data_IF_033523097181
#
_entry.id   IF_033523097181
#
_cell.length_a   1.000
_cell.length_b   1.000
_cell.length_c   1.000
_cell.angle_alpha   90.00
_cell.angle_beta   90.00
_cell.angle_gamma   90.00
#
_symmetry.space_group_name_H-M   'P 1'
#
loop_
_entity.id
_entity.type
_entity.pdbx_description
1 polymer ?
#
# COMPACT_ATOMS: atom_id res chain seq x y z
N UNK A 1 -7.72 9.15 -36.52
CA UNK A 1 -6.80 9.91 -35.50
C UNK A 1 -8.08 11.95 -35.71
N UNK A 2 -8.79 11.61 -34.49
CA UNK A 2 -9.02 12.99 -34.97
C UNK A 2 -8.75 13.92 -33.45
N UNK A 3 -8.44 15.34 -33.51
CA UNK A 3 -7.94 16.06 -31.96
C UNK A 3 -9.56 16.80 -31.85
N UNK A 4 -10.03 16.42 -30.26
CA UNK A 4 -11.13 17.29 -29.88
C UNK A 4 -10.39 17.51 -28.39
N UNK A 5 -10.40 18.55 -27.83
CA UNK A 5 -10.82 19.66 -27.74
C UNK A 5 -11.01 20.04 -26.29
N UNK A 6 -9.47 20.39 -25.28
CA UNK A 6 -9.70 22.09 -25.15
C UNK A 6 -11.10 22.69 -24.87
N UNK A 7 -11.76 22.26 -23.56
CA UNK A 7 -12.78 22.53 -22.79
C UNK A 7 -12.34 22.10 -21.53
N UNK A 8 -11.49 22.30 -20.81
CA UNK A 8 -11.32 21.58 -19.31
C UNK A 8 -12.53 22.46 -18.32
N UNK A 9 -13.60 21.50 -18.00
CA UNK A 9 -14.56 21.54 -17.31
C UNK A 9 -13.95 21.51 -15.71
N UNK A 10 -13.63 22.02 -14.47
CA UNK A 10 -13.07 21.56 -13.56
C UNK A 10 -13.40 20.33 -12.95
N UNK A 11 -12.65 19.28 -12.57
CA UNK A 11 -13.26 18.20 -12.39
C UNK A 11 -14.22 19.04 -10.63
N UNK A 12 -15.41 18.13 -10.85
CA UNK A 12 -16.50 17.92 -9.57
C UNK A 12 -15.46 17.32 -8.28
N UNK A 13 -15.72 18.11 -7.33
CA UNK A 13 -14.92 17.57 -6.24
C UNK A 13 -14.77 15.85 -5.90
N UNK A 14 -15.96 15.38 -6.39
CA UNK A 14 -15.92 13.78 -6.36
C UNK A 14 -14.93 13.27 -7.49
N UNK A 15 -15.23 13.87 -8.55
CA UNK A 15 -14.35 13.40 -9.78
C UNK A 15 -12.61 13.59 -9.42
N UNK A 16 -12.61 14.40 -8.69
CA UNK A 16 -11.03 14.95 -8.12
C UNK A 16 -10.58 13.49 -7.09
N UNK A 17 -11.87 13.61 -6.28
CA UNK A 17 -11.08 12.44 -5.19
C UNK A 17 -11.54 11.34 -6.20
N UNK A 18 -11.86 10.85 -7.10
CA UNK A 18 -11.95 9.38 -7.77
C UNK A 18 -10.41 9.38 -8.79
N UNK A 19 -9.81 10.81 -9.25
CA UNK A 19 -8.52 11.08 -9.95
C UNK A 19 -7.47 10.87 -8.59
N UNK A 20 -7.93 11.01 -7.68
CA UNK A 20 -6.85 10.86 -6.52
C UNK A 20 -6.94 9.28 -5.77
N UNK A 21 -7.72 8.27 -5.97
CA UNK A 21 -8.22 7.03 -5.70
C UNK A 21 -7.32 6.15 -6.84
N UNK A 22 -7.22 6.62 -7.64
CA UNK A 22 -6.03 5.91 -9.34
C UNK A 22 -4.64 6.49 -8.63
N UNK A 23 -4.18 7.68 -7.40
CA UNK A 23 -2.86 7.32 -7.19
C UNK A 23 -2.01 7.50 -8.15
N UNK A 24 -0.45 6.73 -8.04
CA UNK A 24 0.20 7.40 -9.03
C UNK A 24 0.09 6.22 -9.85
N UNK A 25 -1.22 5.19 -10.15
CA UNK A 25 -1.39 4.38 -11.24
C UNK A 25 -2.34 5.00 -12.32
N UNK A 26 -1.86 4.63 -13.54
CA UNK A 26 -1.93 4.92 -14.63
C UNK A 26 -3.58 4.32 -15.10
N UNK A 27 -3.36 2.97 -14.32
CA UNK A 27 -5.07 2.16 -14.94
C UNK A 27 -4.99 1.57 -13.45
N UNK A 28 -6.37 1.17 -13.29
CA UNK A 28 -6.78 0.28 -12.33
C UNK A 28 -8.38 -0.68 -12.33
N UNK A 29 -8.21 -1.16 -11.84
CA UNK A 29 -9.63 -2.10 -11.88
C UNK A 29 -10.52 -1.66 -11.16
N UNK A 30 -11.60 -1.44 -11.58
CA UNK A 30 -12.84 -0.91 -11.10
C UNK A 30 -13.36 -0.88 -9.69
N UNK A 31 -13.09 -2.53 -9.30
CA UNK A 31 -13.07 -2.79 -7.81
C UNK A 31 -11.95 -2.03 -7.03
N UNK A 32 -11.15 -2.20 -7.10
CA UNK A 32 -9.95 -1.68 -6.43
C UNK A 32 -9.94 0.30 -6.93
N UNK A 33 -10.16 0.21 -7.67
CA UNK A 33 -10.62 2.09 -7.89
C UNK A 33 -11.75 2.58 -6.65
N UNK A 34 -12.90 1.82 -6.66
CA UNK A 34 -13.99 1.84 -5.90
C UNK A 34 -13.79 1.93 -4.06
N UNK A 35 -12.91 1.19 -3.66
CA UNK A 35 -12.66 0.70 -2.64
C UNK A 35 -11.21 1.86 -2.00
N UNK A 36 -10.35 2.51 -2.82
CA UNK A 36 -9.63 3.54 -2.72
C UNK A 36 -10.51 5.01 -2.81
N UNK A 37 -11.34 5.12 -3.64
CA UNK A 37 -12.56 6.40 -3.66
C UNK A 37 -13.31 6.42 -2.17
N UNK A 38 -13.65 5.24 -1.23
CA UNK A 38 -14.40 5.14 -0.64
C UNK A 38 -13.14 5.66 0.61
N UNK A 39 -12.17 5.00 1.01
CA UNK A 39 -10.93 5.41 1.55
C UNK A 39 -10.66 6.85 1.92
N UNK A 40 -11.00 7.39 1.01
CA UNK A 40 -10.48 9.29 0.32
C UNK A 40 -11.86 10.26 0.55
N UNK A 41 -12.82 9.07 0.14
CA UNK A 41 -13.74 9.42 0.50
C UNK A 41 -15.16 9.80 1.12
N UNK A 42 -14.49 8.68 2.26
CA UNK A 42 -15.33 8.53 3.68
C UNK A 42 -15.29 9.56 4.46
N UNK A 43 -14.85 10.68 4.43
CA UNK A 43 -15.12 11.80 5.53
C UNK A 43 -16.12 12.86 4.69
N UNK A 44 -16.55 12.56 3.73
CA UNK A 44 -17.59 13.64 2.79
C UNK A 44 -18.80 13.14 2.01
N UNK A 45 -18.98 11.93 1.48
CA UNK A 45 -20.00 11.24 1.01
C UNK A 45 -19.65 9.56 0.98
N UNK A 46 -20.27 9.04 1.40
CA UNK A 46 -20.46 7.45 1.29
C UNK A 46 -21.67 7.34 0.01
N UNK A 47 -20.89 6.57 -1.02
CA UNK A 47 -21.24 6.62 -2.25
C UNK A 47 -21.56 5.13 -2.45
N UNK A 48 -23.13 4.83 -2.95
CA UNK A 48 -22.96 3.57 -3.78
C UNK A 48 -21.91 2.88 -5.36
N UNK A 49 -21.99 1.81 -4.73
CA UNK A 49 -21.61 1.27 -5.99
C UNK A 49 -22.17 1.34 -7.51
N UNK A 50 -23.46 1.63 -7.37
CA UNK A 50 -23.66 2.18 -8.63
C UNK A 50 -23.68 3.45 -9.08
N UNK A 51 -23.73 4.63 -8.49
CA UNK A 51 -23.68 6.01 -8.19
C UNK A 51 -21.86 5.83 -8.58
N UNK A 52 -21.36 5.44 -7.94
CA UNK A 52 -19.75 5.28 -8.12
C UNK A 52 -19.60 4.77 -9.94
N UNK A 53 -20.43 3.62 -9.98
CA UNK A 53 -20.63 3.38 -12.10
C UNK A 53 -21.00 4.92 -12.54
N UNK A 54 -21.95 5.36 -12.32
CA UNK A 54 -22.90 6.67 -12.65
C UNK A 54 -21.42 7.72 -12.72
N UNK A 55 -21.03 7.96 -11.82
CA UNK A 55 -19.76 9.09 -11.89
C UNK A 55 -18.59 8.94 -12.99
N UNK A 56 -18.20 7.50 -13.09
CA UNK A 56 -17.15 6.74 -14.00
C UNK A 56 -17.48 6.62 -15.34
N UNK A 57 -19.02 6.41 -15.74
CA UNK A 57 -19.35 6.96 -16.77
C UNK A 57 -19.42 8.83 -17.64
N UNK A 58 -19.78 9.34 -16.51
CA UNK A 58 -19.80 10.70 -16.84
C UNK A 58 -18.08 11.34 -16.63
N UNK A 59 -17.23 10.75 -16.20
CA UNK A 59 -16.28 11.09 -16.23
C UNK A 59 -15.23 10.21 -17.56
N UNK A 60 -15.62 9.26 -18.22
CA UNK A 60 -15.48 8.47 -18.95
C UNK A 60 -15.75 9.88 -20.33
N UNK A 61 -17.29 9.92 -19.98
CA UNK A 61 -17.97 11.29 -21.34
C UNK A 61 -17.32 12.15 -21.11
N UNK A 62 -16.45 13.07 -20.05
CA UNK A 62 -16.04 13.81 -20.34
C UNK A 62 -14.44 14.07 -20.68
N UNK A 63 -13.69 12.80 -21.19
CA UNK A 63 -12.48 12.47 -21.46
C UNK A 63 -11.44 12.43 -20.25
N UNK A 64 -12.02 11.95 -18.87
CA UNK A 64 -10.75 11.97 -17.53
C UNK A 64 -10.29 11.15 -17.73
N UNK A 65 -10.81 9.49 -18.13
CA UNK A 65 -10.88 8.23 -17.85
C UNK A 65 -11.29 7.58 -19.17
N UNK A 66 -10.89 6.52 -19.57
CA UNK A 66 -11.59 5.21 -20.85
C UNK A 66 -11.21 3.97 -19.74
N UNK A 67 -12.47 3.44 -20.11
CA UNK A 67 -12.37 2.17 -20.09
C UNK A 67 -11.44 0.88 -20.65
N UNK A 68 -10.94 0.00 -20.07
CA UNK A 68 -10.09 -1.08 -20.36
C UNK A 68 -10.00 -2.46 -19.84
N UNK A 69 -9.88 -3.27 -20.64
CA UNK A 69 -10.16 -4.74 -20.12
C UNK A 69 -9.15 -5.43 -19.19
N UNK A 70 -8.56 -5.37 -18.48
CA UNK A 70 -7.37 -6.27 -17.73
C UNK A 70 -7.81 -7.42 -17.70
N UNK A 71 -7.54 -8.99 -18.12
CA UNK A 71 -7.68 -9.90 -18.11
C UNK A 71 -9.34 -10.56 -17.73
N UNK A 72 -9.60 -9.77 -18.76
CA UNK A 72 -11.26 -9.97 -18.82
C UNK A 72 -11.89 -9.21 -17.34
N UNK A 73 -11.51 -8.60 -16.92
CA UNK A 73 -11.96 -7.65 -15.74
C UNK A 73 -11.95 -6.32 -16.12
N UNK A 74 -13.73 -5.75 -15.57
CA UNK A 74 -13.27 -4.29 -16.03
C UNK A 74 -12.52 -2.83 -15.52
N UNK A 75 -11.66 -2.50 -16.24
CA UNK A 75 -10.86 -1.25 -15.55
C UNK A 75 -10.80 0.16 -16.07
N UNK A 76 -10.07 0.69 -15.57
CA UNK A 76 -10.10 2.14 -16.37
C UNK A 76 -8.93 2.57 -16.49
N UNK A 77 -8.26 3.46 -17.51
CA UNK A 77 -6.76 4.30 -17.57
C UNK A 77 -7.36 5.94 -17.54
N UNK A 78 -6.48 6.01 -16.63
CA UNK A 78 -6.31 7.56 -17.06
C UNK A 78 -6.27 8.04 -17.74
N UNK A 79 -6.90 9.23 -18.64
CA UNK A 79 -6.44 9.98 -19.97
C UNK A 79 -6.05 11.04 -19.32
N UNK A 80 -6.49 12.42 -18.43
CA UNK A 80 -5.88 13.35 -18.25
C UNK A 80 -4.01 13.05 -18.13
N UNK A 81 -3.48 13.67 -18.94
CA UNK A 81 -1.68 14.00 -18.94
C UNK A 81 -1.69 14.81 -18.17
N UNK A 82 -1.32 15.04 -16.57
CA UNK A 82 -1.05 16.31 -15.69
C UNK A 82 -1.36 17.31 -16.34
N UNK A 83 -2.24 17.41 -16.16
CA UNK A 83 -3.41 18.88 -15.80
C UNK A 83 -3.12 19.48 -14.55
N UNK A 84 -1.87 19.86 -14.17
CA UNK A 84 -2.03 20.12 -12.27
C UNK A 84 -1.72 20.19 -11.22
N UNK A 85 -0.95 18.11 -11.46
CA UNK A 85 -0.80 18.08 -10.36
C UNK A 85 0.07 18.56 -9.57
N UNK A 86 0.69 20.04 -9.65
CA UNK A 86 1.20 20.33 -8.46
C UNK A 86 0.38 21.77 -7.88
N UNK A 87 -0.74 21.55 -8.14
CA UNK A 87 -1.92 22.83 -6.90
C UNK A 87 -2.91 21.46 -6.54
N UNK A 88 -3.62 20.44 -7.09
CA UNK A 88 -4.73 20.04 -6.10
C UNK A 88 -4.47 18.89 -5.77
N UNK A 89 -2.76 18.45 -5.42
CA UNK A 89 -2.52 17.06 -4.98
C UNK A 89 -2.40 17.76 -3.28
N UNK A 90 -2.77 18.49 -2.82
CA UNK A 90 -2.25 19.16 -1.31
C UNK A 90 -4.36 18.03 -0.77
N UNK A 91 -4.16 16.96 -0.37
CA UNK A 91 -5.41 17.23 0.03
C UNK A 91 -5.69 17.48 1.45
N UNK A 92 -6.69 17.94 2.03
CA UNK A 92 -7.02 19.19 2.89
C UNK A 92 -6.60 18.40 4.02
N UNK A 93 -6.42 17.31 3.87
CA UNK A 93 -5.71 16.40 5.03
C UNK A 93 -5.04 15.70 4.35
N UNK A 94 -3.64 15.60 4.80
CA UNK A 94 -2.11 14.37 4.16
C UNK A 94 -3.30 13.28 4.29
N UNK A 95 -3.66 12.56 3.07
CA UNK A 95 -3.08 11.02 2.92
C UNK A 95 -1.96 10.63 3.34
N UNK A 96 -2.34 9.31 4.16
CA UNK A 96 -1.08 8.99 5.26
C UNK A 96 0.14 8.72 4.06
N UNK A 97 0.12 8.24 3.13
CA UNK A 97 1.06 8.17 2.12
C UNK A 97 1.37 9.11 1.75
N UNK A 98 0.93 10.21 1.70
CA UNK A 98 2.19 11.19 1.08
C UNK A 98 2.84 12.17 2.22
N UNK A 99 2.82 11.67 3.22
CA UNK A 99 3.38 12.01 4.65
C UNK A 99 4.53 11.64 3.79
N UNK A 100 4.94 10.53 3.37
CA UNK A 100 6.48 9.95 2.89
C UNK A 100 7.11 10.71 1.85
N UNK A 101 6.60 11.71 1.07
CA UNK A 101 6.80 12.46 -0.14
C UNK A 101 7.45 13.76 -0.07
N UNK A 102 7.28 14.27 1.74
CA UNK A 102 7.62 15.44 1.83
C UNK A 102 8.08 15.87 3.31
N UNK A 103 9.43 15.65 3.60
CA UNK A 103 9.83 15.48 5.11
C UNK A 103 9.26 16.19 5.82
N UNK A 104 8.53 16.00 7.01
CA UNK A 104 8.73 16.47 7.81
C UNK A 104 9.23 15.33 9.09
N UNK A 105 10.11 15.12 9.61
CA UNK A 105 10.39 14.72 11.20
C UNK A 105 9.56 15.76 12.18
N UNK A 106 8.67 15.14 12.68
CA UNK A 106 7.95 15.50 13.83
C UNK A 106 5.64 15.88 13.35
N UNK A 107 5.61 14.56 12.64
CA UNK A 107 4.31 13.97 12.93
C UNK A 107 3.92 12.57 13.96
N UNK A 108 4.36 12.60 15.27
CA UNK A 108 3.46 11.52 15.70
C UNK A 108 1.78 11.62 15.16
N UNK A 109 1.29 10.99 14.66
CA UNK A 109 0.30 10.03 14.54
C UNK A 109 -0.45 9.87 15.86
N UNK A 110 -1.30 10.80 16.57
CA UNK A 110 -2.53 10.09 17.12
C UNK A 110 -3.17 8.98 16.17
N UNK A 111 -2.64 7.73 16.26
CA UNK A 111 -3.40 6.83 15.46
C UNK A 111 -4.06 6.08 16.96
N UNK A 112 -5.62 6.78 17.28
CA UNK A 112 -6.88 6.06 18.17
C UNK A 112 -6.35 4.56 17.92
N UNK A 113 -5.59 3.76 18.35
CA UNK A 113 -5.51 2.45 18.86
C UNK A 113 -6.68 1.86 18.72
N UNK A 114 -7.01 1.53 17.49
CA UNK A 114 -7.94 0.62 17.22
C UNK A 114 -7.88 -0.79 18.41
N UNK A 115 -9.07 -0.65 19.00
CA UNK A 115 -9.20 -1.56 19.87
C UNK A 115 -8.46 -3.01 19.81
N UNK A 116 -7.77 -3.81 20.81
CA UNK A 116 -7.62 -5.03 20.69
C UNK A 116 -8.04 -6.02 20.11
N UNK A 117 -7.78 -6.61 18.89
CA UNK A 117 -8.04 -7.78 17.95
C UNK A 117 -8.21 -8.64 18.99
N UNK A 118 -8.88 -9.07 19.91
CA UNK A 118 -9.09 -10.73 20.87
C UNK A 118 -7.93 -11.89 19.46
N UNK A 119 -6.61 -11.60 20.50
CA UNK A 119 -5.83 -12.78 19.84
C UNK A 119 -6.49 -14.33 19.64
N UNK A 120 -7.30 -14.38 18.57
CA UNK A 120 -7.24 -15.47 18.05
C UNK A 120 -6.47 -16.64 17.34
N UNK A 121 -6.91 -18.03 17.70
CA UNK A 121 -5.78 -19.43 17.42
C UNK A 121 -5.65 -18.94 15.39
N UNK A 122 -6.33 -18.52 15.30
CA UNK A 122 -6.61 -18.34 13.66
C UNK A 122 -5.45 -17.28 13.11
N UNK A 123 -5.68 -16.35 14.17
CA UNK A 123 -4.47 -15.07 13.68
C UNK A 123 -3.15 -15.71 13.90
N UNK A 124 -3.13 -16.37 14.99
CA UNK A 124 -1.19 -16.26 15.23
C UNK A 124 -1.11 -17.65 13.88
N UNK A 125 -1.95 -18.25 14.00
CA UNK A 125 -1.42 -19.21 12.84
C UNK A 125 -1.38 -18.77 11.34
N UNK A 126 -2.29 -17.77 10.82
CA UNK A 126 -1.29 -17.05 9.53
C UNK A 126 -0.47 -16.20 9.97
N UNK A 127 -0.16 -15.16 11.40
CA UNK A 127 1.17 -14.73 11.01
C UNK A 127 2.49 -15.94 11.44
N UNK A 128 2.33 -16.95 11.51
CA UNK A 128 3.22 -18.04 11.56
C UNK A 128 3.30 -18.36 10.15
N UNK A 129 2.65 -18.40 9.58
CA UNK A 129 2.79 -18.67 7.74
C UNK A 129 3.12 -17.66 7.04
N UNK A 130 2.71 -16.41 7.42
CA UNK A 130 3.37 -15.40 6.63
C UNK A 130 5.08 -14.75 7.19
N UNK A 131 5.19 -14.86 8.57
CA UNK A 131 6.49 -14.71 9.05
C UNK A 131 7.47 -16.05 8.57
N UNK A 132 6.68 -17.29 8.13
CA UNK A 132 7.52 -18.25 7.66
C UNK A 132 8.19 -17.84 6.29
N UNK A 133 6.71 -17.05 5.31
CA UNK A 133 7.26 -17.20 3.97
C UNK A 133 8.10 -15.86 3.77
N UNK A 134 8.45 -14.47 4.54
CA UNK A 134 9.17 -13.54 4.89
C UNK A 134 10.67 -14.45 5.31
N UNK A 135 10.58 -15.86 6.19
CA UNK A 135 11.83 -16.11 6.34
C UNK A 135 12.41 -17.03 5.11
N UNK A 136 11.13 -17.76 4.46
CA UNK A 136 12.05 -18.42 3.11
C UNK A 136 12.67 -17.45 1.80
N UNK A 137 11.76 -16.16 2.40
CA UNK A 137 12.32 -15.05 0.93
C UNK A 137 13.75 -14.03 1.10
N UNK A 138 13.77 -14.65 2.40
CA UNK A 138 14.95 -13.52 2.92
C UNK A 138 16.07 -14.75 2.89
N UNK A 139 15.99 -16.12 2.98
CA UNK A 139 16.86 -17.44 2.67
C UNK A 139 17.10 -17.36 1.80
N UNK A 140 15.88 -17.28 0.83
CA UNK A 140 16.07 -17.33 -0.81
C UNK A 140 17.40 -15.92 -1.36
N UNK A 141 16.72 -14.79 -0.70
CA UNK A 141 17.38 -14.04 -1.05
C UNK A 141 19.17 -14.48 -0.96
N UNK A 142 19.24 -14.37 0.50
CA UNK A 142 20.68 -14.81 0.76
C UNK A 142 21.65 -15.48 0.54
N UNK A 143 20.85 -16.76 0.22
CA UNK A 143 21.15 -17.48 -0.95
C UNK A 143 21.83 -17.09 -2.20
N UNK A 144 20.83 -16.33 -3.27
CA UNK A 144 21.40 -15.80 -4.36
C UNK A 144 22.31 -14.23 -4.24
N UNK A 145 22.30 -13.73 -3.53
CA UNK A 145 23.52 -12.80 -2.69
C UNK A 145 24.25 -13.34 -2.41
N UNK A 146 24.36 -14.06 -1.24
CA UNK A 146 26.20 -14.43 -0.41
C UNK A 146 26.40 -15.85 -1.02
N UNK A 147 25.44 -16.68 -1.74
CA UNK A 147 25.35 -18.05 -1.92
C UNK A 147 25.87 -19.11 -0.58
N UNK A 148 24.95 -18.29 0.59
CA UNK A 148 25.19 -19.35 1.58
C UNK A 148 23.96 -18.58 2.77
N UNK A 149 23.26 -20.00 3.26
CA UNK A 149 22.32 -19.48 4.32
C UNK A 149 23.17 -19.44 5.84
N UNK A 150 23.00 -18.15 6.25
CA UNK A 150 23.28 -18.17 7.88
C UNK A 150 22.43 -17.73 8.47
N UNK A 151 21.79 -18.87 9.08
CA UNK A 151 20.41 -18.84 10.39
C UNK A 151 21.20 -17.51 11.71
N UNK A 152 21.90 -16.84 11.82
CA UNK A 152 22.23 -16.07 12.39
C UNK A 152 22.22 -14.67 12.10
N UNK A 153 22.56 -15.06 10.83
CA UNK A 153 22.21 -13.29 9.69
C UNK A 153 20.72 -13.03 9.64
N UNK A 154 19.85 -14.51 9.09
CA UNK A 154 18.44 -14.35 8.97
C UNK A 154 17.74 -13.89 10.54
N UNK A 155 18.34 -14.78 11.39
CA UNK A 155 17.56 -14.14 12.81
C UNK A 155 17.88 -12.54 13.16
N UNK A 156 19.04 -12.17 12.78
CA UNK A 156 19.56 -10.65 13.16
C UNK A 156 18.85 -9.80 12.06
N UNK A 157 18.63 -9.94 10.86
CA UNK A 157 17.64 -9.25 9.85
C UNK A 157 16.71 -9.24 10.13
N UNK A 158 15.37 -10.51 10.57
CA UNK A 158 14.44 -10.93 11.49
C UNK A 158 14.49 -9.50 13.00
N UNK A 159 15.18 -9.71 13.71
CA UNK A 159 15.28 -8.83 14.72
C UNK A 159 15.58 -6.68 14.63
N UNK A 160 16.41 -6.75 13.23
CA UNK A 160 16.73 -5.60 12.86
C UNK A 160 14.90 -5.09 12.45
N UNK A 161 14.29 -6.32 11.66
CA UNK A 161 12.84 -5.98 10.88
C UNK A 161 12.21 -5.43 12.20
N UNK A 162 11.91 -6.01 13.03
CA UNK A 162 11.28 -5.90 14.27
C UNK A 162 11.27 -4.69 14.73
N UNK A 163 12.38 -4.14 15.14
CA UNK A 163 12.99 -2.98 15.89
C UNK A 163 12.44 -2.62 14.46
N UNK A 164 13.11 -2.18 13.61
CA UNK A 164 12.34 -0.69 12.36
C UNK A 164 11.02 -0.99 11.96
N UNK A 165 10.05 -1.96 12.37
CA UNK A 165 9.02 -1.75 12.35
C UNK A 165 8.33 -1.35 13.55
N UNK A 166 9.00 -1.51 14.25
CA UNK A 166 8.24 -1.08 16.01
C UNK A 166 8.72 0.52 16.52
N UNK A 167 9.55 1.06 15.19
CA UNK A 167 9.52 2.80 15.48
C UNK A 167 8.74 3.32 14.32
N UNK A 168 8.97 2.85 12.61
CA UNK A 168 8.16 3.71 11.77
C UNK A 168 7.96 2.04 10.33
N UNK A 169 6.72 2.14 9.69
CA UNK A 169 6.71 1.69 8.47
C UNK A 169 7.84 2.35 7.42
N UNK A 170 7.85 3.36 7.49
CA UNK A 170 9.59 3.96 6.63
C UNK A 170 10.82 3.48 7.16
N UNK A 171 11.19 3.23 8.66
CA UNK A 171 12.55 2.87 8.90
C UNK A 171 12.88 1.37 8.54
N UNK A 172 11.43 0.29 8.60
CA UNK A 172 11.47 -0.75 7.89
C UNK A 172 11.66 -0.97 6.33
N UNK A 173 10.90 0.46 5.75
CA UNK A 173 11.26 0.14 4.37
C UNK A 173 12.59 0.57 3.92
N UNK A 174 13.56 1.31 4.84
CA UNK A 174 14.62 1.57 4.80
C UNK A 174 15.76 0.92 5.08
N UNK A 175 15.23 -0.30 5.96
CA UNK A 175 16.36 -1.21 6.13
C UNK A 175 16.01 -2.10 5.25
N UNK A 176 14.99 -2.67 4.71
CA UNK A 176 15.10 -3.90 3.95
C UNK A 176 15.32 -3.06 2.49
N UNK A 177 15.37 -1.34 1.91
CA UNK A 177 16.01 -1.30 0.71
C UNK A 177 17.76 -1.40 1.03
N UNK A 178 18.23 -0.92 1.91
CA UNK A 178 19.67 -0.81 2.32
C UNK A 178 19.90 -2.64 2.74
N UNK A 179 19.26 -3.56 3.48
CA UNK A 179 19.77 -4.55 3.41
C UNK A 179 19.67 -5.64 3.16
N UNK A 180 18.44 -5.93 3.02
CA UNK A 180 17.41 -7.11 1.80
C UNK A 180 16.99 -6.32 0.93
N UNK A 181 17.32 -6.38 0.11
CA UNK A 181 16.20 -5.42 -0.76
C UNK A 181 16.07 -6.22 -1.63
N UNK A 182 16.31 -7.44 -1.59
CA UNK A 182 15.26 -8.43 -2.40
C UNK A 182 13.96 -9.25 -1.90
N UNK A 183 13.78 -8.71 -0.74
CA UNK A 183 12.08 -9.15 -0.21
C UNK A 183 11.39 -7.91 -0.06
N UNK A 184 11.83 -6.51 -0.83
CA UNK A 184 10.92 -5.44 -0.75
C UNK A 184 9.35 -5.43 -0.66
N UNK A 185 9.22 -6.40 -1.77
CA UNK A 185 8.27 -6.41 -2.80
C UNK A 185 6.77 -7.45 -1.61
N UNK A 186 7.82 -8.38 -1.25
CA UNK A 186 6.93 -9.42 -0.33
C UNK A 186 6.46 -8.59 0.73
N UNK A 187 7.62 -7.65 1.57
CA UNK A 187 7.27 -7.23 2.78
C UNK A 187 6.17 -6.19 2.71
N UNK A 188 6.27 -5.30 1.26
CA UNK A 188 5.44 -4.11 1.14
C UNK A 188 3.67 -4.86 0.75
N UNK A 189 4.11 -6.16 0.03
CA UNK A 189 2.58 -6.42 -0.23
C UNK A 189 1.76 -6.90 1.18
N UNK A 190 2.78 -7.43 2.41
CA UNK A 190 2.04 -7.52 3.61
C UNK A 190 1.39 -6.62 4.16
N UNK A 191 2.54 -5.41 4.55
CA UNK A 191 1.71 -4.46 4.80
C UNK A 191 0.56 -3.66 4.36
N UNK A 192 0.53 -3.81 2.86
CA UNK A 192 -0.89 -3.47 2.26
C UNK A 192 -1.70 -4.34 2.13
N UNK A 193 -1.97 -5.41 2.91
CA UNK A 193 -2.56 -6.48 3.04
C UNK A 193 -3.10 -6.55 4.09
N UNK A 194 -2.57 -6.69 5.59
CA UNK A 194 -2.49 -6.69 6.58
C UNK A 194 -2.17 -5.43 7.61
N UNK A 195 -1.06 -4.53 7.06
CA UNK A 195 -0.76 -3.80 7.99
C UNK A 195 0.17 -4.14 9.30
N UNK A 196 0.71 -3.07 9.52
CA UNK A 196 1.64 -2.61 10.15
C UNK A 196 1.87 -3.63 11.75
N UNK A 197 0.67 -3.79 12.09
CA UNK A 197 0.84 -4.24 13.57
C UNK A 197 0.37 -5.89 13.72
N UNK A 198 0.08 -6.44 12.42
CA UNK A 198 0.03 -8.14 12.10
C UNK A 198 1.83 -8.14 11.70
N UNK A 199 2.02 -7.68 10.11
CA UNK A 199 3.82 -7.78 10.53
C UNK A 199 4.18 -7.86 11.59
N UNK A 200 4.26 -7.01 12.08
CA UNK A 200 5.06 -6.87 13.28
C UNK A 200 5.27 -8.05 14.38
N UNK A 201 3.69 -8.51 14.38
CA UNK A 201 3.32 -9.77 14.94
C UNK A 201 4.24 -11.25 14.41
N UNK A 202 3.81 -11.18 13.16
CA UNK A 202 4.16 -12.08 12.34
C UNK A 202 5.92 -12.16 12.63
N UNK A 203 6.51 -11.08 12.10
CA UNK A 203 8.00 -11.21 13.00
C UNK A 203 8.54 -11.44 14.39
N UNK A 204 7.75 -10.97 15.17
CA UNK A 204 7.74 -11.35 16.78
C UNK A 204 7.59 -12.69 16.64
N UNK A 205 6.77 -13.63 16.05
CA UNK A 205 6.75 -15.00 16.02
C UNK A 205 8.02 -15.47 15.70
N UNK A 206 8.49 -14.87 13.98
CA UNK A 206 9.19 -15.54 13.65
C UNK A 206 10.41 -15.85 14.34
N UNK A 207 11.02 -14.65 14.90
CA UNK A 207 11.97 -14.10 15.51
C UNK A 207 12.17 -14.84 16.67
N UNK A 208 11.35 -15.46 17.61
CA UNK A 208 10.95 -16.11 18.47
C UNK A 208 11.47 -17.51 18.56
N UNK A 209 10.64 -18.42 16.74
CA UNK A 209 10.86 -19.34 16.61
C UNK A 209 12.62 -19.50 16.18
N UNK A 210 12.86 -18.55 15.69
CA UNK A 210 14.59 -18.98 14.95
C UNK A 210 15.21 -18.36 16.41
N UNK A 211 14.87 -18.19 17.28
CA UNK A 211 16.11 -18.01 18.61
C UNK A 211 16.02 -19.09 19.23
N UNK A 212 15.56 -19.68 19.03
CA UNK A 212 15.57 -21.60 19.71
C UNK A 212 16.29 -22.47 18.57
N UNK A 213 17.17 -21.98 17.72
CA UNK A 213 17.69 -22.85 16.99
C UNK A 213 19.17 -22.33 17.01
N UNK A 214 19.53 -21.09 18.00
CA UNK A 214 20.77 -20.61 17.68
C UNK A 214 21.63 -21.00 18.93
N UNK A 215 22.60 -22.25 18.81
CA UNK A 215 23.31 -23.01 19.96
C UNK A 215 24.55 -21.97 20.48
#
# INVERSE_FOLDING_TARGET
MPERGSGAEQPSDVEVDVIRAFGWSVMEIEETLYQRFLNISANRSLVSRDEFRSILREMEASGFIAPIRLRGVKGYKMLVAEINMGRVTKPRVPLDEMRLAVGSQRAKPLIEKSRPTKINKELLDMCEIIGKEIQVELENWMLRDKGRISKGLVHEHMKNMCQALSESEEDLFEYVHEQTPGIIAEVGEILRAYGSDFLLLSLRLTESHVKKYSF
#
